data_IF_112173087485
#
_entry.id   IF_112173087485
#
_cell.length_a   1.000
_cell.length_b   1.000
_cell.length_c   1.000
_cell.angle_alpha   90.00
_cell.angle_beta   90.00
_cell.angle_gamma   90.00
#
_symmetry.space_group_name_H-M   'P 1'
#
loop_
_entity.id
_entity.type
_entity.pdbx_description
1 polymer ?
#
# COMPACT_ATOMS: atom_id res chain seq x y z
N UNK A 1 47.00 -33.17 -3.91
CA UNK A 1 45.93 -33.44 -3.21
C UNK A 1 44.90 -33.18 -4.65
N UNK A 2 44.01 -34.07 -4.86
CA UNK A 2 43.40 -33.80 -6.34
C UNK A 2 41.70 -33.72 -5.41
N UNK A 3 41.10 -32.73 -5.61
CA UNK A 3 40.34 -31.60 -5.02
C UNK A 3 39.04 -32.14 -6.50
N UNK A 4 37.63 -33.00 -6.37
CA UNK A 4 36.87 -33.56 -7.22
C UNK A 4 35.80 -32.77 -7.44
N UNK A 5 35.84 -32.14 -8.62
CA UNK A 5 34.45 -31.35 -9.34
C UNK A 5 33.26 -31.33 -9.00
N UNK A 6 32.98 -32.62 -8.16
CA UNK A 6 31.97 -33.39 -8.05
C UNK A 6 30.86 -32.49 -6.70
N UNK A 7 31.02 -31.47 -5.99
CA UNK A 7 30.60 -30.98 -4.65
C UNK A 7 29.91 -29.40 -5.49
N UNK A 8 30.44 -29.31 -6.62
CA UNK A 8 29.90 -27.66 -6.95
C UNK A 8 28.60 -27.76 -7.99
N UNK A 9 28.21 -29.01 -8.43
CA UNK A 9 27.38 -29.41 -9.21
C UNK A 9 25.89 -29.26 -7.92
N UNK A 10 25.94 -29.68 -6.80
CA UNK A 10 25.09 -29.96 -5.61
C UNK A 10 24.54 -29.14 -4.97
N UNK A 11 25.63 -28.52 -4.57
CA UNK A 11 25.65 -26.71 -4.50
C UNK A 11 24.57 -25.82 -4.98
N UNK A 12 24.26 -25.85 -6.42
CA UNK A 12 23.73 -25.41 -7.64
C UNK A 12 22.03 -25.17 -7.28
N UNK A 13 22.45 -26.84 -6.69
CA UNK A 13 20.67 -27.44 -6.67
C UNK A 13 19.72 -26.68 -5.47
N UNK A 14 20.48 -26.82 -4.70
CA UNK A 14 20.20 -26.55 -2.67
C UNK A 14 19.79 -24.74 -3.06
N UNK A 15 20.65 -23.91 -3.61
CA UNK A 15 19.97 -22.40 -3.45
C UNK A 15 18.63 -22.53 -4.62
N UNK A 16 18.47 -23.42 -5.15
CA UNK A 16 17.05 -22.60 -5.91
C UNK A 16 15.84 -22.98 -5.64
N UNK A 17 15.64 -23.81 -4.62
CA UNK A 17 14.56 -23.57 -3.19
C UNK A 17 14.52 -22.43 -2.23
N UNK A 18 15.11 -21.63 -1.68
CA UNK A 18 15.00 -20.20 -1.28
C UNK A 18 14.18 -18.95 -2.02
N UNK A 19 13.61 -18.80 -3.41
CA UNK A 19 13.12 -18.03 -3.67
C UNK A 19 11.73 -18.19 -3.34
N UNK A 20 11.16 -18.96 -3.04
CA UNK A 20 9.65 -18.98 -2.58
C UNK A 20 9.28 -18.14 -1.15
N UNK A 21 9.75 -16.92 -1.46
CA UNK A 21 9.27 -15.90 -0.71
C UNK A 21 7.88 -15.43 -0.32
N UNK A 22 7.07 -16.21 0.08
CA UNK A 22 5.52 -15.91 0.37
C UNK A 22 5.25 -14.10 -0.11
N UNK A 23 4.63 -13.83 -1.04
CA UNK A 23 4.27 -12.61 -1.14
C UNK A 23 2.82 -12.61 0.09
N UNK A 24 3.02 -12.29 1.17
CA UNK A 24 2.33 -11.76 2.45
C UNK A 24 1.19 -11.18 1.65
N UNK A 25 -0.02 -10.41 1.32
CA UNK A 25 -0.66 -9.60 0.93
C UNK A 25 -0.56 -8.41 1.86
N UNK A 26 -0.06 -7.64 1.55
CA UNK A 26 0.54 -6.18 2.80
C UNK A 26 -0.51 -5.47 3.09
N UNK A 27 -1.08 -5.84 4.04
CA UNK A 27 -2.25 -5.00 4.92
C UNK A 27 -1.67 -3.65 4.53
N UNK A 28 -2.67 -2.84 3.89
CA UNK A 28 -2.09 -1.95 3.51
C UNK A 28 -2.16 -0.74 5.09
N UNK A 29 -0.97 -0.83 5.51
CA UNK A 29 -0.47 -0.02 6.83
C UNK A 29 -1.23 1.29 6.68
N UNK A 30 -1.66 1.82 7.56
CA UNK A 30 -3.09 3.09 7.61
C UNK A 30 -1.92 3.83 8.82
N UNK A 31 -1.43 5.00 8.34
CA UNK A 31 -1.05 6.08 8.86
C UNK A 31 -2.02 6.42 9.95
N UNK A 32 -1.40 6.72 11.47
CA UNK A 32 -2.57 8.11 12.28
C UNK A 32 -2.36 9.06 11.71
N UNK A 33 -3.34 10.14 12.31
CA UNK A 33 -3.67 11.48 11.94
C UNK A 33 -2.68 11.99 12.27
N UNK A 34 -1.63 11.71 12.94
CA UNK A 34 -0.17 12.70 12.79
C UNK A 34 0.55 12.62 11.74
N UNK A 35 0.94 11.49 11.70
CA UNK A 35 1.69 10.74 10.35
C UNK A 35 1.07 11.35 8.86
N UNK A 36 -0.07 10.91 8.82
CA UNK A 36 -0.89 11.69 7.84
C UNK A 36 -0.91 13.15 7.35
N UNK A 37 -0.85 13.57 8.35
CA UNK A 37 -0.84 15.38 8.38
C UNK A 37 0.66 15.41 7.72
N UNK A 38 1.72 15.20 8.31
CA UNK A 38 3.06 14.97 8.29
C UNK A 38 3.80 14.62 6.66
N UNK A 39 2.82 13.60 5.99
CA UNK A 39 2.63 13.40 4.76
C UNK A 39 2.10 13.90 4.14
N UNK A 40 1.18 14.59 4.47
CA UNK A 40 0.51 15.68 3.74
C UNK A 40 1.91 17.39 3.45
N UNK A 41 2.23 17.83 4.06
CA UNK A 41 3.11 18.75 4.86
C UNK A 41 4.60 18.15 4.06
N UNK A 42 5.00 17.56 3.74
CA UNK A 42 6.65 16.94 3.64
C UNK A 42 6.00 16.90 1.48
N UNK A 43 4.57 16.76 1.20
CA UNK A 43 4.33 16.68 -0.36
C UNK A 43 4.34 15.35 -0.37
N UNK A 44 4.72 14.54 0.60
CA UNK A 44 4.31 12.87 0.38
C UNK A 44 2.94 12.34 0.11
N UNK A 45 2.12 13.11 0.39
CA UNK A 45 0.72 12.81 -0.03
C UNK A 45 -0.34 14.40 -0.77
N UNK A 46 -0.88 14.36 -1.63
CA UNK A 46 -1.72 15.29 -2.16
C UNK A 46 -3.04 15.31 -0.86
N UNK A 47 -3.38 16.95 -0.57
CA UNK A 47 -4.31 17.47 0.38
C UNK A 47 -5.57 16.67 0.08
N UNK A 48 -6.48 16.24 1.01
CA UNK A 48 -7.18 14.91 1.17
C UNK A 48 -8.67 15.93 0.02
N UNK A 49 -8.81 17.26 0.24
CA UNK A 49 -9.16 17.92 -0.36
C UNK A 49 -9.62 17.83 -2.18
N UNK A 50 -7.92 18.11 -2.45
CA UNK A 50 -7.90 17.79 -3.70
C UNK A 50 -7.39 16.46 -4.45
N UNK A 51 -7.27 15.65 -3.07
CA UNK A 51 -7.17 13.97 -4.02
C UNK A 51 -8.85 13.43 -4.00
N UNK A 52 -9.80 13.99 -3.19
CA UNK A 52 -11.21 13.92 -3.43
C UNK A 52 -11.98 14.43 -5.00
N UNK A 53 -11.24 15.61 -4.86
CA UNK A 53 -11.61 16.89 -6.29
C UNK A 53 -10.63 15.58 -7.40
N UNK A 54 -10.02 15.27 -7.77
CA UNK A 54 -9.05 14.34 -8.70
C UNK A 54 -10.20 13.31 -8.64
N UNK A 55 -10.65 12.74 -7.62
CA UNK A 55 -11.22 11.47 -7.92
C UNK A 55 -12.97 11.33 -8.20
N UNK A 56 -13.17 12.53 -8.17
CA UNK A 56 -15.15 13.04 -8.50
C UNK A 56 -15.83 12.30 -7.33
N UNK A 57 -15.03 12.16 -5.98
CA UNK A 57 -15.53 11.83 -4.90
C UNK A 57 -16.60 12.90 -4.45
N UNK A 58 -18.01 12.91 -4.86
CA UNK A 58 -19.37 13.48 -4.53
C UNK A 58 -20.05 12.59 -3.46
N UNK A 59 -20.24 13.52 -1.62
CA UNK A 59 -21.15 12.61 -0.81
C UNK A 59 -20.38 12.92 0.37
N UNK A 60 -20.95 12.76 1.75
CA UNK A 60 -20.39 13.35 2.65
C UNK A 60 -19.33 12.38 3.27
N UNK A 61 -17.88 12.38 3.45
CA UNK A 61 -17.04 11.40 3.78
C UNK A 61 -17.01 11.60 5.45
N UNK A 62 -17.41 10.53 5.72
CA UNK A 62 -17.27 10.30 7.04
C UNK A 62 -15.95 9.10 7.71
N UNK A 63 -15.48 8.42 6.81
CA UNK A 63 -14.09 8.02 7.91
C UNK A 63 -13.14 8.39 6.55
N UNK A 64 -11.75 8.51 7.09
CA UNK A 64 -10.62 8.74 6.05
C UNK A 64 -9.12 7.78 6.55
N UNK A 65 -8.70 7.64 5.79
CA UNK A 65 -7.48 6.85 6.53
C UNK A 65 -6.47 6.97 5.03
N UNK A 66 -5.05 7.55 5.48
CA UNK A 66 -3.99 7.46 4.05
C UNK A 66 -3.12 6.45 4.89
N UNK A 67 -2.97 5.55 3.33
CA UNK A 67 -2.43 3.88 3.78
C UNK A 67 -1.53 3.96 2.69
N UNK A 68 -0.56 2.83 3.24
CA UNK A 68 0.26 2.76 2.10
C UNK A 68 -0.04 1.17 1.51
N UNK A 69 0.17 1.73 0.11
CA UNK A 69 -0.24 0.33 -0.99
C UNK A 69 1.34 0.08 -1.71
N UNK A 70 2.18 -0.93 -1.05
CA UNK A 70 3.31 -0.99 -1.79
C UNK A 70 3.96 0.26 -1.98
N UNK A 71 4.37 0.60 -3.15
CA UNK A 71 5.09 1.90 -2.64
C UNK A 71 4.55 3.51 -3.19
N UNK A 72 3.05 3.05 -2.91
CA UNK A 72 2.40 4.67 -3.26
C UNK A 72 1.43 4.62 -2.34
N UNK A 73 1.24 6.05 -1.92
CA UNK A 73 -0.23 6.11 -1.10
C UNK A 73 -1.53 6.40 -1.71
N UNK A 74 -2.23 5.72 -0.49
CA UNK A 74 -3.71 5.86 -1.15
C UNK A 74 -4.86 6.59 0.02
N UNK A 75 -5.54 7.24 -0.58
CA UNK A 75 -6.49 7.32 0.73
C UNK A 75 -8.02 6.26 0.99
N UNK A 76 -8.45 5.43 1.73
CA UNK A 76 -9.41 4.91 1.95
C UNK A 76 -10.19 6.01 2.84
N UNK A 77 -11.11 5.76 2.14
CA UNK A 77 -12.40 6.84 2.03
C UNK A 77 -13.87 6.27 2.23
N UNK A 78 -14.54 6.78 3.98
CA UNK A 78 -15.97 5.62 3.38
C UNK A 78 -16.73 7.10 3.29
N UNK A 79 -17.67 6.51 2.09
CA UNK A 79 -18.82 7.80 1.64
C UNK A 79 -19.88 7.57 1.74
N UNK A 80 -20.83 8.97 2.51
CA UNK A 80 -22.42 7.98 2.68
C UNK A 80 -23.19 8.47 1.55
N UNK A 81 -24.23 7.69 0.64
CA UNK A 81 -24.30 8.23 -0.71
C UNK A 81 -26.13 9.03 -0.39
N UNK A 82 -26.75 9.21 -1.12
CA UNK A 82 -28.17 10.31 -0.70
C UNK A 82 -28.56 9.26 0.27
N UNK A 83 -28.61 8.51 0.15
CA UNK A 83 -29.96 6.92 0.90
C UNK A 83 -29.03 6.66 2.23
N UNK A 84 -28.07 7.51 2.60
CA UNK A 84 -27.26 7.14 4.11
C UNK A 84 -26.52 5.38 4.18
N UNK A 85 -26.05 5.43 2.94
CA UNK A 85 -25.06 3.81 3.29
C UNK A 85 -24.17 4.19 2.66
N UNK A 86 -23.53 3.36 3.51
CA UNK A 86 -21.46 3.45 3.84
C UNK A 86 -20.78 3.08 2.67
N UNK A 87 -20.61 3.38 1.92
CA UNK A 87 -19.44 3.29 0.13
C UNK A 87 -17.86 3.27 0.94
N UNK A 88 -17.59 1.87 0.66
CA UNK A 88 -16.24 2.04 1.09
C UNK A 88 -15.44 2.57 -0.18
N UNK A 89 -14.79 3.19 -0.31
CA UNK A 89 -13.34 3.53 -1.95
C UNK A 89 -12.01 4.09 -1.32
N UNK A 90 -11.36 3.48 -2.18
CA UNK A 90 -9.34 3.73 -2.30
C UNK A 90 -9.24 4.69 -3.40
N UNK A 91 -8.76 5.79 -3.23
CA UNK A 91 -8.21 6.61 -4.26
C UNK A 91 -6.99 6.78 -3.77
N UNK A 92 -6.43 7.79 -5.35
CA UNK A 92 -4.81 7.57 -4.98
C UNK A 92 -4.47 9.12 -3.77
N UNK A 93 -3.06 8.90 -3.38
CA UNK A 93 -2.79 10.23 -2.13
C UNK A 93 -2.04 11.40 -3.31
N UNK A 94 -1.89 11.42 -4.90
CA UNK A 94 -1.10 12.02 -5.53
C UNK A 94 -1.75 13.43 -6.10
#
# INVERSE_FOLDING_TARGET
MIWKPSHVRRLLAVAALALVASSVPALAQCASPAEARRAVAAGKAAPLSVALRRAGVSGQVVRVALCRKGRRSVYRIGVLDRKGRLRQMVIPAN
#
